data_IF_444765887522
#
_entry.id   IF_444765887522
#
_cell.length_a   1.000
_cell.length_b   1.000
_cell.length_c   1.000
_cell.angle_alpha   90.00
_cell.angle_beta   90.00
_cell.angle_gamma   90.00
#
_symmetry.space_group_name_H-M   'P 1'
#
loop_
_entity.id
_entity.type
_entity.pdbx_description
1 polymer ?
#
# COMPACT_ATOMS: atom_id res chain seq x y z
N UNK A 1 -19.75 5.58 -99.00
CA UNK A 1 -19.43 7.07 -98.59
C UNK A 1 -20.26 6.69 -97.14
N UNK A 2 -19.36 7.36 -96.48
CA UNK A 2 -19.06 7.29 -94.74
C UNK A 2 -18.59 5.99 -94.54
N UNK A 3 -17.77 6.05 -93.83
CA UNK A 3 -17.36 5.01 -92.89
C UNK A 3 -17.55 5.39 -91.52
N UNK A 4 -17.40 4.67 -90.68
CA UNK A 4 -17.48 5.10 -89.05
C UNK A 4 -16.60 4.30 -87.98
N UNK A 5 -15.79 5.16 -87.55
CA UNK A 5 -15.25 4.39 -86.64
C UNK A 5 -15.41 3.59 -85.38
N UNK A 6 -15.36 2.35 -85.37
CA UNK A 6 -16.21 2.21 -84.09
C UNK A 6 -14.22 2.46 -82.77
N UNK A 7 -14.75 3.47 -82.02
CA UNK A 7 -13.35 3.28 -80.79
C UNK A 7 -14.10 2.19 -79.49
N UNK A 8 -13.08 1.50 -79.17
CA UNK A 8 -12.61 0.86 -78.64
C UNK A 8 -12.08 1.13 -76.89
N UNK A 9 -13.15 1.10 -76.40
CA UNK A 9 -12.70 1.65 -74.65
C UNK A 9 -12.27 0.41 -73.71
N UNK A 10 -11.15 0.52 -73.70
CA UNK A 10 -10.37 -0.73 -72.68
C UNK A 10 -10.56 -0.27 -71.71
N UNK A 11 -11.28 -1.12 -70.70
CA UNK A 11 -11.75 -0.61 -69.08
C UNK A 11 -10.30 -1.43 -68.14
N UNK A 12 -9.36 -0.60 -68.19
CA UNK A 12 -8.27 -0.92 -66.74
C UNK A 12 -8.98 -1.53 -65.61
N UNK A 13 -8.89 -2.24 -64.62
CA UNK A 13 -9.54 -2.77 -64.09
C UNK A 13 -8.48 -2.34 -62.67
N UNK A 14 -8.34 -1.68 -62.03
CA UNK A 14 -6.99 -1.48 -61.00
C UNK A 14 -7.57 -2.39 -59.53
N UNK A 15 -6.91 -3.33 -59.84
CA UNK A 15 -7.14 -4.01 -58.38
C UNK A 15 -6.55 -3.25 -57.02
N UNK A 16 -7.33 -2.81 -56.59
CA UNK A 16 -6.90 -1.94 -54.99
C UNK A 16 -6.73 -3.20 -54.05
N UNK A 17 -4.91 -3.55 -53.84
CA UNK A 17 -4.13 -4.05 -53.26
C UNK A 17 -4.80 -3.96 -51.66
N UNK A 18 -5.68 -4.56 -51.09
CA UNK A 18 -5.97 -4.55 -49.39
C UNK A 18 -4.84 -4.87 -48.89
N UNK A 19 -3.31 -4.03 -48.47
CA UNK A 19 -2.55 -4.48 -48.00
C UNK A 19 -3.41 -4.59 -46.18
N UNK A 20 -3.33 -5.80 -45.43
CA UNK A 20 -4.26 -5.99 -44.32
C UNK A 20 -2.85 -5.75 -43.09
N UNK A 21 -3.07 -4.74 -42.64
CA UNK A 21 -2.28 -3.78 -41.40
C UNK A 21 -2.52 -4.96 -40.56
N UNK A 22 -1.57 -5.87 -40.10
CA UNK A 22 -2.21 -6.63 -38.65
C UNK A 22 -2.45 -5.97 -37.43
N UNK A 23 -4.21 -6.14 -37.31
CA UNK A 23 -3.85 -6.04 -36.02
C UNK A 23 -2.90 -6.19 -35.12
N UNK A 24 -2.34 -4.98 -34.46
CA UNK A 24 -1.57 -5.33 -33.37
C UNK A 24 -2.43 -5.70 -32.31
N UNK A 25 -2.45 -6.95 -31.84
CA UNK A 25 -2.70 -7.73 -30.69
C UNK A 25 -3.36 -6.60 -29.71
N UNK A 26 -4.07 -6.74 -29.24
CA UNK A 26 -4.13 -5.62 -28.19
C UNK A 26 -3.48 -6.30 -26.96
N UNK A 27 -2.51 -4.96 -26.55
CA UNK A 27 -1.09 -5.67 -25.24
C UNK A 27 -2.51 -6.04 -24.20
N UNK A 28 -2.24 -6.85 -23.74
CA UNK A 28 -3.08 -6.69 -22.35
C UNK A 28 -2.37 -7.80 -21.52
N UNK A 29 -2.73 -8.09 -20.15
CA UNK A 29 -1.58 -9.12 -18.65
C UNK A 29 -2.73 -10.30 -19.28
N UNK A 30 -2.17 -11.04 -18.87
CA UNK A 30 -3.04 -12.27 -18.50
C UNK A 30 -2.09 -12.99 -16.73
N UNK A 31 -3.13 -13.77 -16.39
CA UNK A 31 -2.52 -13.68 -14.87
C UNK A 31 -3.01 -15.45 -14.87
N UNK A 32 -1.86 -15.78 -13.39
CA UNK A 32 -2.38 -17.37 -12.72
C UNK A 32 -1.84 -17.14 -11.45
N UNK A 33 -3.51 -16.88 -10.96
CA UNK A 33 -3.32 -17.14 -9.30
C UNK A 33 -2.97 -18.81 -9.08
N UNK A 34 -1.72 -18.96 -8.13
CA UNK A 34 -1.27 -20.25 -7.34
C UNK A 34 -2.38 -20.44 -6.30
N UNK A 35 -1.77 -20.93 -5.84
CA UNK A 35 -2.80 -21.54 -3.90
C UNK A 35 -2.36 -20.14 -3.34
N UNK A 36 -4.28 -20.01 -2.77
CA UNK A 36 -4.22 -19.09 -1.50
C UNK A 36 -4.01 -19.78 -0.11
N UNK A 37 -3.11 -18.86 0.35
CA UNK A 37 -2.96 -19.75 1.92
C UNK A 37 -3.52 -18.71 2.90
N UNK A 38 -3.72 -19.70 3.93
CA UNK A 38 -4.39 -18.94 5.10
C UNK A 38 -3.66 -18.77 5.74
N UNK A 39 -2.71 -17.79 6.00
CA UNK A 39 -1.76 -18.10 6.98
C UNK A 39 -1.78 -17.80 8.75
N UNK A 40 -2.82 -17.43 8.74
CA UNK A 40 -3.30 -17.05 10.09
C UNK A 40 -4.55 -18.16 10.82
N UNK A 41 -4.54 -19.07 10.17
CA UNK A 41 -5.54 -20.25 10.21
C UNK A 41 -5.59 -21.29 11.72
N UNK A 42 -3.90 -21.47 11.79
CA UNK A 42 -3.30 -22.08 13.41
C UNK A 42 -3.06 -21.13 14.14
N UNK A 43 -3.02 -19.21 14.21
CA UNK A 43 -2.23 -18.31 15.22
C UNK A 43 -3.02 -18.33 16.34
N UNK A 44 -4.76 -18.14 16.11
CA UNK A 44 -5.63 -17.70 17.25
C UNK A 44 -6.84 -18.23 16.86
N UNK A 45 -7.61 -18.10 17.73
CA UNK A 45 -9.10 -18.11 17.79
C UNK A 45 -9.61 -16.79 17.35
N UNK A 46 -9.25 -15.52 17.46
CA UNK A 46 -9.35 -14.39 17.06
C UNK A 46 -9.70 -13.74 15.74
N UNK A 47 -10.47 -12.68 15.76
CA UNK A 47 -9.77 -12.10 14.20
C UNK A 47 -8.15 -11.88 14.09
N UNK A 48 -7.77 -11.54 12.54
CA UNK A 48 -6.86 -11.81 12.07
C UNK A 48 -7.24 -10.20 10.89
N UNK A 49 -6.32 -9.19 11.22
CA UNK A 49 -6.46 -7.66 10.12
C UNK A 49 -5.04 -7.53 10.11
N UNK A 50 -5.25 -6.21 9.05
CA UNK A 50 -4.10 -5.01 8.63
C UNK A 50 -2.74 -6.52 8.70
N UNK A 51 -3.04 -7.02 7.59
CA UNK A 51 -1.31 -7.51 6.98
C UNK A 51 -0.23 -6.54 6.38
N UNK A 52 0.52 -6.94 6.39
CA UNK A 52 1.41 -6.03 5.50
C UNK A 52 2.90 -6.81 5.37
N UNK A 53 3.45 -7.02 4.14
CA UNK A 53 4.23 -8.13 3.20
C UNK A 53 5.38 -7.29 2.82
N UNK A 54 6.30 -8.40 3.58
CA UNK A 54 7.56 -8.16 2.16
C UNK A 54 8.40 -9.08 1.77
N UNK A 55 9.67 -8.81 0.46
CA UNK A 55 9.89 -10.05 0.06
C UNK A 55 11.24 -9.75 0.01
N UNK A 56 12.24 -10.54 -0.20
CA UNK A 56 13.69 -11.24 -0.24
C UNK A 56 14.00 -11.66 -1.96
N UNK A 57 13.67 -10.71 -2.50
CA UNK A 57 13.33 -11.22 -4.15
C UNK A 57 14.73 -12.25 -4.59
N UNK A 58 15.94 -11.86 -3.69
CA UNK A 58 17.12 -12.79 -4.45
C UNK A 58 17.39 -14.16 -3.94
N UNK A 59 16.12 -14.58 -2.66
CA UNK A 59 16.03 -15.45 -2.45
C UNK A 59 14.60 -15.96 -2.51
N UNK A 60 14.02 -15.20 -3.08
CA UNK A 60 12.12 -16.05 -3.30
C UNK A 60 11.41 -16.16 -1.51
N UNK A 61 12.10 -15.46 -0.75
CA UNK A 61 11.22 -15.13 0.42
C UNK A 61 10.33 -13.96 1.15
N UNK A 62 9.15 -14.63 1.61
CA UNK A 62 7.93 -14.01 1.75
C UNK A 62 7.92 -13.89 3.13
N UNK A 63 7.43 -12.52 3.97
CA UNK A 63 7.43 -12.33 4.58
C UNK A 63 6.26 -11.48 5.26
N UNK A 64 4.83 -12.01 5.98
CA UNK A 64 3.73 -11.62 6.59
C UNK A 64 3.85 -11.04 8.24
N UNK A 65 3.30 -9.84 8.44
CA UNK A 65 2.74 -10.09 9.43
C UNK A 65 1.38 -9.35 9.62
N UNK A 66 0.46 -9.23 10.59
CA UNK A 66 -0.90 -8.72 10.73
C UNK A 66 -0.92 -8.74 12.27
N UNK A 67 -1.97 -8.06 12.57
CA UNK A 67 -2.71 -7.80 13.79
C UNK A 67 -3.46 -9.18 14.02
N UNK A 68 -3.50 -9.63 15.42
CA UNK A 68 -4.34 -11.02 15.65
C UNK A 68 -3.29 -11.32 16.82
N UNK A 69 -3.41 -12.83 17.21
CA UNK A 69 -3.03 -13.43 18.24
C UNK A 69 -3.03 -12.70 19.41
N UNK A 70 -3.31 -11.93 19.93
CA UNK A 70 -3.42 -11.41 21.24
C UNK A 70 -2.24 -10.66 20.92
N UNK A 71 -1.44 -9.81 19.68
CA UNK A 71 -0.61 -9.69 19.38
C UNK A 71 -0.10 -9.25 17.91
N UNK A 72 1.22 -8.81 17.38
CA UNK A 72 1.21 -9.44 16.26
C UNK A 72 1.86 -10.83 15.64
N UNK A 73 1.09 -11.21 14.72
CA UNK A 73 1.04 -12.69 13.86
C UNK A 73 2.47 -12.07 13.55
N UNK A 74 3.47 -13.06 12.67
CA UNK A 74 4.16 -12.99 11.71
C UNK A 74 4.38 -14.89 11.28
N UNK A 75 4.43 -14.72 10.17
CA UNK A 75 4.53 -16.04 9.22
C UNK A 75 5.83 -15.90 7.85
N UNK A 76 6.37 -16.92 7.44
CA UNK A 76 7.07 -17.02 6.27
C UNK A 76 7.81 -17.95 5.56
N UNK A 77 7.56 -17.67 4.36
CA UNK A 77 7.72 -18.49 3.39
C UNK A 77 8.97 -18.67 2.32
N UNK A 78 9.84 -19.52 2.15
CA UNK A 78 10.75 -19.75 1.86
C UNK A 78 10.44 -20.29 0.31
N UNK A 79 9.26 -20.54 -0.36
CA UNK A 79 9.16 -20.63 -1.50
C UNK A 79 8.36 -19.98 -2.46
N UNK A 80 8.38 -18.45 -2.68
CA UNK A 80 8.01 -17.51 -3.13
C UNK A 80 6.25 -17.22 -2.72
N UNK A 81 6.14 -17.72 -1.28
CA UNK A 81 4.60 -17.47 -0.92
C UNK A 81 3.40 -18.60 -1.40
N UNK A 82 4.25 -19.87 -2.10
CA UNK A 82 3.70 -21.22 -2.26
C UNK A 82 3.15 -22.06 -0.98
N UNK A 83 4.18 -22.03 0.16
CA UNK A 83 3.40 -22.12 1.51
C UNK A 83 4.33 -21.43 2.38
N UNK A 84 3.51 -21.67 3.47
CA UNK A 84 4.34 -20.82 5.01
C UNK A 84 4.69 -21.28 6.18
N UNK A 85 5.95 -21.16 6.29
CA UNK A 85 6.33 -21.92 7.90
C UNK A 85 4.87 -21.47 9.34
N UNK A 86 4.68 -22.26 10.29
CA UNK A 86 4.08 -22.25 11.62
C UNK A 86 3.79 -20.60 11.56
N UNK A 87 3.01 -19.94 11.88
CA UNK A 87 2.77 -18.63 12.44
C UNK A 87 2.71 -18.32 13.49
N UNK A 88 3.75 -17.64 13.93
CA UNK A 88 4.58 -16.75 15.50
C UNK A 88 4.01 -15.52 15.83
N UNK A 89 3.76 -15.65 17.91
CA UNK A 89 3.47 -14.22 17.83
C UNK A 89 4.72 -13.42 18.55
N UNK A 90 4.58 -12.38 17.48
CA UNK A 90 5.99 -10.98 17.43
C UNK A 90 6.74 -10.64 19.13
N UNK A 91 8.25 -11.15 19.55
CA UNK A 91 8.44 -10.87 20.85
C UNK A 91 7.78 -8.88 20.60
N UNK A 92 7.57 -8.50 21.90
CA UNK A 92 7.18 -7.22 22.27
C UNK A 92 5.69 -7.18 22.07
N UNK A 93 5.16 -7.95 21.27
CA UNK A 93 3.60 -7.65 20.64
C UNK A 93 2.67 -7.88 22.24
N UNK A 94 3.36 -9.05 22.56
CA UNK A 94 2.28 -9.48 23.50
C UNK A 94 2.80 -8.95 25.09
N UNK A 95 2.19 -8.82 25.89
CA UNK A 95 2.25 -8.89 27.44
C UNK A 95 0.89 -7.81 28.11
N UNK A 96 0.93 -8.00 29.58
CA UNK A 96 0.19 -6.95 29.93
C UNK A 96 0.06 -6.01 29.96
N UNK A 97 -1.33 -5.23 29.59
CA UNK A 97 -1.25 -3.66 29.66
C UNK A 97 -0.95 -3.27 27.76
N UNK A 98 -0.58 -4.44 27.28
CA UNK A 98 -0.10 -3.70 25.68
C UNK A 98 -1.19 -3.78 24.96
N UNK A 99 -1.62 -3.12 24.20
CA UNK A 99 -2.07 -2.84 22.87
C UNK A 99 -1.21 -2.63 21.57
N UNK A 100 -1.27 -3.66 20.71
CA UNK A 100 -1.00 -3.64 19.70
C UNK A 100 -1.50 -3.43 18.46
N UNK A 101 -1.17 -2.60 17.37
CA UNK A 101 -1.79 -2.60 15.92
C UNK A 101 -1.04 -2.23 14.46
N UNK A 102 -0.99 -2.43 13.95
CA UNK A 102 -1.04 -1.38 12.33
C UNK A 102 0.54 -2.33 12.48
N UNK A 103 0.64 -3.27 11.70
CA UNK A 103 2.38 -3.80 11.49
C UNK A 103 2.67 -3.63 10.43
N UNK A 104 4.06 -3.98 10.22
CA UNK A 104 4.78 -3.52 8.75
C UNK A 104 6.06 -4.18 8.88
N UNK A 105 5.84 -4.56 7.81
CA UNK A 105 7.21 -5.63 7.72
C UNK A 105 8.65 -5.18 6.68
N UNK A 106 10.05 -4.89 6.83
CA UNK A 106 10.46 -4.93 5.84
C UNK A 106 11.82 -5.60 5.91
N UNK A 107 12.63 -6.24 4.57
CA UNK A 107 14.03 -6.84 4.10
C UNK A 107 14.66 -5.73 4.25
N UNK A 108 15.94 -6.35 4.60
CA UNK A 108 17.34 -5.93 4.41
C UNK A 108 18.52 -6.65 3.70
N UNK A 109 19.63 -6.01 2.61
CA UNK A 109 19.74 -6.20 1.81
C UNK A 109 20.46 -7.08 1.89
N UNK A 110 21.08 -7.46 3.28
CA UNK A 110 21.57 -8.91 4.04
C UNK A 110 20.57 -9.98 4.15
N UNK A 111 19.45 -9.78 4.36
CA UNK A 111 18.52 -10.71 5.19
C UNK A 111 18.14 -10.67 6.11
N UNK A 112 18.68 -9.15 7.09
CA UNK A 112 17.94 -9.04 8.31
C UNK A 112 16.61 -8.59 8.09
N UNK A 113 15.51 -9.26 9.08
CA UNK A 113 13.55 -9.00 8.72
C UNK A 113 13.58 -7.80 9.55
N UNK A 114 13.15 -6.74 9.73
CA UNK A 114 12.21 -5.70 10.63
C UNK A 114 10.72 -6.04 10.43
N UNK A 115 10.64 -6.51 11.51
CA UNK A 115 8.87 -6.39 11.89
C UNK A 115 8.66 -5.37 12.89
N UNK A 116 7.91 -4.31 12.14
CA UNK A 116 7.19 -3.26 12.73
C UNK A 116 5.93 -3.03 13.44
N UNK A 117 5.37 -2.55 14.64
CA UNK A 117 3.90 -2.80 15.02
C UNK A 117 3.98 -1.15 15.71
N UNK A 118 2.57 -0.43 16.10
CA UNK A 118 2.36 0.57 17.22
C UNK A 118 2.05 -0.43 18.32
N UNK A 119 2.61 0.24 19.41
CA UNK A 119 2.15 -0.29 20.72
C UNK A 119 1.61 0.72 21.82
N UNK A 120 0.81 0.57 22.56
CA UNK A 120 0.64 1.05 23.67
C UNK A 120 1.33 0.80 25.17
N UNK A 121 1.48 1.03 25.97
CA UNK A 121 2.25 0.51 27.32
C UNK A 121 2.12 1.73 28.50
N UNK A 122 0.70 1.23 29.28
CA UNK A 122 1.25 2.31 30.91
C UNK A 122 0.59 3.55 29.92
N UNK A 123 -0.48 3.76 29.16
CA UNK A 123 -1.13 4.83 28.20
C UNK A 123 0.55 6.25 27.00
N UNK A 124 1.39 5.02 26.99
CA UNK A 124 2.38 5.68 26.07
C UNK A 124 2.20 5.05 24.95
N UNK A 125 2.30 6.04 23.70
CA UNK A 125 2.31 5.53 22.56
C UNK A 125 3.33 5.51 21.56
N UNK A 126 4.31 4.46 20.68
CA UNK A 126 5.19 4.18 20.36
C UNK A 126 5.39 3.39 19.19
N UNK A 127 6.17 3.25 18.34
CA UNK A 127 6.52 2.41 17.35
C UNK A 127 7.55 1.04 18.25
N UNK A 128 7.21 -0.17 17.84
CA UNK A 128 8.31 -0.89 18.20
C UNK A 128 8.77 -1.57 17.12
N UNK A 129 10.10 -1.90 17.05
CA UNK A 129 11.08 -2.96 15.69
C UNK A 129 11.44 -4.11 16.46
N UNK A 130 10.70 -5.03 15.89
CA UNK A 130 11.37 -6.25 15.98
C UNK A 130 12.69 -7.21 15.28
N UNK A 131 13.61 -7.46 15.40
CA UNK A 131 14.79 -7.64 14.41
C UNK A 131 14.86 -9.01 14.43
N UNK A 132 15.07 -9.70 13.38
CA UNK A 132 15.85 -10.95 12.98
C UNK A 132 16.74 -11.15 12.16
N UNK A 133 17.72 -11.50 12.43
CA UNK A 133 19.04 -11.55 11.75
C UNK A 133 18.73 -13.16 11.15
N UNK A 134 17.97 -14.15 11.49
CA UNK A 134 18.34 -15.67 10.74
C UNK A 134 16.89 -15.56 9.57
N UNK A 135 16.45 -14.23 8.78
CA UNK A 135 15.53 -14.61 7.97
C UNK A 135 14.09 -14.66 8.80
N UNK A 136 14.13 -14.26 9.80
CA UNK A 136 12.74 -14.47 10.67
C UNK A 136 11.87 -15.74 11.01
N UNK A 137 13.33 -16.23 11.33
CA UNK A 137 13.52 -17.83 12.47
C UNK A 137 12.85 -17.13 13.61
N UNK A 138 14.03 -16.35 14.24
CA UNK A 138 13.75 -16.06 15.55
C UNK A 138 13.81 -14.13 15.59
N UNK A 139 13.35 -13.72 16.45
CA UNK A 139 13.38 -12.11 16.49
C UNK A 139 13.95 -11.86 18.32
N UNK A 140 15.59 -11.69 18.09
CA UNK A 140 16.26 -11.77 19.46
C UNK A 140 15.99 -10.59 19.80
N UNK A 141 15.96 -9.31 18.90
CA UNK A 141 16.12 -7.89 19.61
C UNK A 141 14.49 -7.30 18.94
N UNK A 142 14.66 -6.59 20.15
CA UNK A 142 13.23 -6.17 20.20
C UNK A 142 13.50 -4.25 20.53
N UNK A 143 13.09 -3.08 19.76
CA UNK A 143 13.27 -1.75 19.94
C UNK A 143 12.54 -1.09 20.24
N UNK A 144 12.15 -0.05 21.22
CA UNK A 144 11.21 0.64 21.17
C UNK A 144 11.65 1.98 20.82
N UNK A 145 10.72 2.66 19.80
CA UNK A 145 11.04 4.23 19.45
C UNK A 145 9.85 4.68 20.53
N UNK A 146 10.91 5.04 21.64
CA UNK A 146 9.98 5.72 22.81
C UNK A 146 10.12 7.10 22.31
N UNK A 147 9.28 8.21 21.76
CA UNK A 147 9.20 9.81 21.38
C UNK A 147 9.15 10.84 22.49
N UNK A 148 9.72 11.46 22.32
CA UNK A 148 10.19 12.63 23.58
C UNK A 148 9.03 12.84 24.63
N UNK A 149 7.92 12.67 23.74
CA UNK A 149 6.47 13.04 24.49
C UNK A 149 5.59 11.64 23.90
N UNK A 150 6.18 10.41 24.69
CA UNK A 150 5.08 9.36 24.71
C UNK A 150 3.37 9.44 24.76
N UNK A 151 3.16 10.30 25.62
CA UNK A 151 1.37 10.64 25.87
C UNK A 151 1.00 11.30 24.75
N UNK A 152 1.95 11.57 23.78
CA UNK A 152 0.87 12.17 22.38
C UNK A 152 0.46 10.99 21.70
N UNK A 153 -0.45 11.33 20.63
CA UNK A 153 -0.52 10.07 19.61
C UNK A 153 0.02 9.64 19.23
N UNK A 154 0.36 8.46 18.67
CA UNK A 154 0.79 7.41 17.42
C UNK A 154 0.50 6.63 16.62
N UNK A 155 0.50 6.59 15.63
CA UNK A 155 -0.70 5.61 14.59
C UNK A 155 0.25 5.18 13.33
N UNK A 156 -0.16 4.72 12.43
CA UNK A 156 0.14 4.31 10.92
C UNK A 156 1.72 3.94 10.69
N UNK A 157 2.55 2.98 11.57
CA UNK A 157 3.77 3.20 11.07
C UNK A 157 4.15 2.31 9.49
N UNK A 158 5.61 3.00 9.23
CA UNK A 158 5.69 2.29 8.02
C UNK A 158 6.96 1.86 8.46
N UNK A 159 7.81 1.21 7.36
CA UNK A 159 9.41 0.51 7.64
C UNK A 159 10.11 0.21 6.45
N UNK A 160 11.09 0.95 6.11
CA UNK A 160 11.82 0.73 4.95
C UNK A 160 13.33 0.20 5.08
N UNK A 161 14.11 -0.52 4.20
CA UNK A 161 15.39 -0.49 4.81
C UNK A 161 16.41 -0.04 3.10
N UNK A 162 17.45 0.84 3.76
CA UNK A 162 18.30 1.40 2.39
C UNK A 162 19.13 0.34 1.87
N UNK A 163 19.80 0.76 0.76
CA UNK A 163 20.75 -0.35 0.41
C UNK A 163 22.06 -0.23 0.95
N UNK A 164 22.14 0.77 1.88
CA UNK A 164 23.09 0.71 2.85
C UNK A 164 23.03 0.01 4.48
N UNK A 165 21.58 -1.26 4.52
CA UNK A 165 21.27 -1.44 5.66
C UNK A 165 20.82 -0.52 6.45
N UNK A 166 20.59 1.07 6.02
CA UNK A 166 20.07 2.17 7.10
C UNK A 166 18.55 1.46 7.29
N UNK A 167 17.91 1.76 8.89
CA UNK A 167 16.62 1.05 8.50
C UNK A 167 15.78 2.37 8.99
N UNK A 168 14.86 2.56 8.38
CA UNK A 168 13.77 3.95 8.36
C UNK A 168 12.49 3.62 8.81
N UNK A 169 12.19 4.18 9.88
CA UNK A 169 10.46 4.56 10.36
C UNK A 169 9.92 5.13 10.55
N UNK A 170 8.58 5.46 9.62
CA UNK A 170 7.55 6.67 9.76
C UNK A 170 6.44 6.41 10.74
N UNK A 171 5.87 7.24 10.96
CA UNK A 171 4.43 6.78 11.94
C UNK A 171 3.78 8.45 12.40
N UNK A 172 2.66 8.61 12.24
CA UNK A 172 1.69 9.74 12.79
C UNK A 172 2.20 9.90 14.19
N UNK A 173 2.99 11.25 14.92
CA UNK A 173 2.70 11.80 16.15
C UNK A 173 2.29 13.28 15.92
N UNK A 174 0.93 13.03 16.67
CA UNK A 174 0.65 14.05 16.87
C UNK A 174 0.53 14.80 18.94
N UNK A 175 -0.53 15.85 18.67
CA UNK A 175 -0.58 16.66 20.34
C UNK A 175 -0.65 15.53 21.14
N UNK A 176 -0.53 16.10 22.35
CA UNK A 176 -0.88 14.87 23.69
C UNK A 176 -1.79 14.62 23.68
N UNK A 177 -2.51 13.25 23.68
CA UNK A 177 -3.06 12.44 24.06
C UNK A 177 -4.80 12.79 24.87
N UNK A 178 -3.90 14.23 25.81
CA UNK A 178 -5.45 14.68 26.75
C UNK A 178 -6.20 15.64 25.91
N UNK A 179 -5.42 16.20 24.47
CA UNK A 179 -6.06 17.05 23.64
C UNK A 179 -6.93 16.37 22.30
N UNK A 180 -6.21 14.83 22.23
CA UNK A 180 -6.99 14.83 21.25
C UNK A 180 -8.64 14.13 22.13
N UNK A 181 -9.45 14.52 20.82
CA UNK A 181 -11.06 14.60 21.37
C UNK A 181 -11.17 13.44 20.56
N UNK A 182 -11.79 12.00 20.64
CA UNK A 182 -12.37 11.27 20.12
C UNK A 182 -14.09 11.80 19.62
N UNK A 183 -14.69 11.70 18.65
CA UNK A 183 -15.61 12.07 18.10
C UNK A 183 -16.61 11.09 16.97
N UNK A 184 -17.20 10.92 17.48
CA UNK A 184 -18.42 9.60 16.90
C UNK A 184 -19.79 10.82 16.36
N UNK A 185 -20.05 10.22 15.27
CA UNK A 185 -20.68 10.89 14.75
C UNK A 185 -22.38 9.72 15.04
N UNK A 186 -23.74 10.01 14.62
CA UNK A 186 -24.22 9.73 14.94
C UNK A 186 -25.04 8.34 14.25
N UNK A 187 -24.16 7.65 13.42
CA UNK A 187 -23.74 6.65 12.52
C UNK A 187 -23.02 5.74 13.61
N UNK A 188 -22.65 6.11 14.71
CA UNK A 188 -21.50 5.54 15.10
C UNK A 188 -19.88 5.33 14.54
N UNK A 189 -19.67 6.03 13.79
CA UNK A 189 -18.37 5.99 13.34
C UNK A 189 -17.39 7.02 14.12
N UNK A 190 -16.36 7.04 14.40
CA UNK A 190 -15.30 7.99 15.08
C UNK A 190 -14.23 8.40 14.69
N UNK A 191 -13.90 9.64 14.66
CA UNK A 191 -12.60 9.57 14.23
C UNK A 191 -11.65 10.69 15.52
N UNK A 192 -10.49 10.88 14.91
CA UNK A 192 -10.10 12.31 15.73
C UNK A 192 -10.56 13.40 15.56
N UNK A 193 -10.70 14.18 16.66
CA UNK A 193 -11.52 15.35 15.95
C UNK A 193 -10.39 16.75 16.96
N UNK A 194 -9.65 17.15 17.05
CA UNK A 194 -8.22 17.54 17.64
C UNK A 194 -7.00 17.45 17.41
N UNK A 195 -5.93 17.88 17.05
CA UNK A 195 -4.67 17.71 16.97
C UNK A 195 -4.20 17.54 15.42
N UNK A 196 -3.10 18.33 15.38
CA UNK A 196 -2.65 18.44 14.30
C UNK A 196 -1.27 16.99 14.38
N UNK A 197 -1.82 15.92 13.68
CA UNK A 197 -0.51 14.45 13.57
C UNK A 197 0.11 15.54 12.83
N UNK A 198 1.67 14.78 12.67
CA UNK A 198 2.80 15.20 11.76
C UNK A 198 3.11 13.48 11.50
N UNK A 199 3.42 13.50 10.28
CA UNK A 199 4.77 12.53 9.66
C UNK A 199 5.84 12.54 10.75
N UNK A 200 6.27 11.72 11.04
CA UNK A 200 7.59 12.06 12.03
C UNK A 200 8.40 10.84 11.12
N UNK A 201 9.84 10.75 11.22
CA UNK A 201 10.91 9.61 10.86
C UNK A 201 11.98 9.38 11.96
N UNK A 202 12.47 8.11 11.92
CA UNK A 202 13.81 8.28 12.59
C UNK A 202 13.96 6.92 12.37
N UNK A 203 15.80 6.72 12.09
CA UNK A 203 16.79 6.19 11.22
C UNK A 203 17.38 5.47 12.07
N UNK A 204 17.37 4.33 11.99
CA UNK A 204 18.65 3.45 12.26
C UNK A 204 19.81 2.98 11.35
N UNK A 205 21.38 2.80 12.22
CA UNK A 205 22.29 2.32 11.36
C UNK A 205 23.27 1.24 11.81
N UNK A 206 22.54 0.94 13.02
CA UNK A 206 23.12 -0.30 13.44
C UNK A 206 21.92 -1.46 13.69
N UNK A 207 21.20 -1.96 12.63
CA UNK A 207 20.23 -2.79 12.53
C UNK A 207 19.31 -2.36 13.44
N UNK A 208 18.79 -1.84 13.91
CA UNK A 208 17.54 -1.37 14.54
C UNK A 208 17.55 -1.61 16.08
N UNK A 209 19.01 -1.61 16.53
CA UNK A 209 19.38 -1.38 18.11
C UNK A 209 19.37 -0.25 18.71
N UNK A 210 19.60 1.15 18.07
CA UNK A 210 19.06 2.18 18.24
C UNK A 210 18.65 2.90 16.99
N UNK A 211 17.76 4.44 17.56
CA UNK A 211 17.03 5.02 16.40
C UNK A 211 17.71 6.61 17.24
N UNK A 212 17.75 7.18 15.54
CA UNK A 212 18.20 8.77 15.88
C UNK A 212 17.35 10.02 16.57
N UNK A 213 17.44 11.06 16.42
CA UNK A 213 16.06 11.96 16.79
C UNK A 213 15.05 11.91 15.68
N UNK A 214 14.11 12.05 16.05
CA UNK A 214 12.70 12.07 14.76
C UNK A 214 13.29 13.64 14.01
N UNK A 215 12.58 13.31 12.87
CA UNK A 215 12.62 14.34 11.84
C UNK A 215 11.56 14.50 11.44
N UNK A 216 10.97 15.63 10.32
CA UNK A 216 9.76 15.82 10.46
C UNK A 216 9.90 15.61 8.28
N UNK A 217 9.51 14.63 8.05
CA UNK A 217 9.25 14.82 6.21
C UNK A 217 8.40 16.48 5.83
N UNK A 218 7.60 16.55 6.52
CA UNK A 218 6.38 17.73 6.22
C UNK A 218 6.25 18.89 7.00
N UNK A 219 7.75 19.88 7.41
CA UNK A 219 7.83 20.59 8.53
C UNK A 219 7.11 21.51 7.77
N UNK A 220 6.46 22.47 8.55
CA UNK A 220 5.74 23.34 8.45
C UNK A 220 4.56 23.24 7.22
N UNK A 221 3.82 22.33 6.49
CA UNK A 221 2.87 22.40 6.06
C UNK A 221 1.29 23.10 6.96
N UNK A 222 1.10 23.89 6.97
CA UNK A 222 0.40 24.91 8.03
C UNK A 222 -0.85 24.45 8.71
N UNK A 223 -0.54 23.80 10.12
CA UNK A 223 -1.26 23.81 10.84
C UNK A 223 -2.24 22.32 10.36
N UNK A 224 -1.26 21.69 9.81
CA UNK A 224 -2.15 20.72 9.15
C UNK A 224 -1.43 19.10 9.55
N UNK A 225 -2.38 18.15 10.03
CA UNK A 225 -2.14 16.62 10.11
C UNK A 225 -1.48 16.31 8.60
N UNK A 226 -0.02 15.38 9.03
CA UNK A 226 0.18 14.24 7.75
C UNK A 226 -0.15 13.25 8.57
N UNK A 227 -0.92 12.21 7.43
CA UNK A 227 -1.17 10.94 7.75
C UNK A 227 -0.75 9.57 6.79
N UNK A 228 -0.71 8.23 7.53
CA UNK A 228 0.25 7.66 6.30
C UNK A 228 1.04 7.83 5.88
N UNK A 229 2.49 7.35 6.06
CA UNK A 229 3.56 7.66 5.42
C UNK A 229 4.34 6.70 4.94
N UNK A 230 3.71 6.34 4.13
CA UNK A 230 4.44 5.15 3.23
C UNK A 230 5.56 5.42 2.47
N UNK A 231 6.79 4.37 2.50
CA UNK A 231 8.30 4.86 1.32
C UNK A 231 8.84 4.13 0.90
N UNK A 232 9.01 4.26 0.03
CA UNK A 232 10.68 3.39 -0.95
C UNK A 232 12.12 4.06 -0.71
N UNK A 233 12.90 3.58 -0.85
CA UNK A 233 14.05 4.03 -0.95
C UNK A 233 14.92 2.97 -2.38
N UNK A 234 15.32 4.08 -3.11
CA UNK A 234 15.80 4.30 -3.88
C UNK A 234 17.44 3.34 -3.99
N UNK A 235 17.77 2.67 -5.02
CA UNK A 235 19.14 2.15 -5.05
C UNK A 235 20.51 2.96 -4.65
N UNK A 236 20.26 4.15 -4.93
CA UNK A 236 21.10 5.08 -4.62
C UNK A 236 20.88 5.91 -2.70
N UNK A 237 19.98 5.49 -2.21
CA UNK A 237 19.24 6.23 -0.93
C UNK A 237 18.24 6.87 -0.42
N UNK A 238 18.23 7.32 -1.89
CA UNK A 238 16.52 8.67 -2.20
C UNK A 238 15.92 7.82 -1.14
N UNK A 239 14.87 8.59 -0.16
CA UNK A 239 13.70 8.32 -0.04
C UNK A 239 12.62 8.77 -0.31
N UNK A 240 12.02 8.49 -0.89
CA UNK A 240 10.76 8.86 -1.60
C UNK A 240 9.36 8.53 -0.81
N UNK A 241 8.87 9.74 -0.29
CA UNK A 241 7.66 9.24 1.35
C UNK A 241 5.83 10.15 0.25
N UNK A 242 5.30 9.14 0.49
CA UNK A 242 3.81 9.90 0.29
C UNK A 242 3.16 9.67 1.78
N UNK A 243 2.71 11.09 1.42
CA UNK A 243 1.71 11.13 2.89
C UNK A 243 -0.06 11.90 2.66
N UNK A 244 -0.80 11.78 3.07
CA UNK A 244 -2.28 12.31 3.46
C UNK A 244 -1.82 13.86 3.92
N UNK A 245 -2.43 14.90 3.58
CA UNK A 245 -2.47 15.94 4.47
C UNK A 245 -3.42 16.68 4.07
N UNK A 246 -3.87 16.77 5.33
CA UNK A 246 -5.25 17.58 5.56
C UNK A 246 -4.78 19.21 6.53
N UNK A 247 -5.50 19.68 6.90
CA UNK A 247 -5.93 21.03 7.50
C UNK A 247 -7.67 20.94 8.63
N UNK A 248 -7.50 20.48 9.41
CA UNK A 248 -9.04 20.90 10.36
C UNK A 248 -9.11 22.36 10.67
N UNK A 249 -9.97 23.04 10.15
CA UNK A 249 -10.59 24.78 9.91
C UNK A 249 -11.30 25.33 11.07
N UNK A 250 -12.00 23.71 11.76
CA UNK A 250 -12.78 24.17 12.85
C UNK A 250 -13.14 22.94 13.76
N UNK A 251 -12.20 22.97 15.10
CA UNK A 251 -12.31 21.63 15.82
C UNK A 251 -13.78 20.88 16.65
N UNK A 252 -14.83 22.07 16.41
CA UNK A 252 -16.05 22.55 17.01
C UNK A 252 -16.92 21.41 16.21
N UNK A 253 -17.01 21.53 15.14
CA UNK A 253 -18.18 20.90 13.65
C UNK A 253 -16.85 19.95 12.87
N UNK A 254 -16.21 19.75 13.14
CA UNK A 254 -14.77 19.23 12.51
C UNK A 254 -14.72 19.42 11.00
N UNK A 255 -14.98 20.34 10.55
CA UNK A 255 -14.98 20.85 9.23
C UNK A 255 -13.51 21.01 8.73
N UNK A 256 -12.86 20.09 8.14
CA UNK A 256 -11.84 19.99 7.36
C UNK A 256 -11.47 20.35 5.74
N UNK A 257 -10.40 21.18 5.49
CA UNK A 257 -10.12 21.39 4.06
C UNK A 257 -9.69 20.18 2.93
N UNK A 258 -10.67 20.23 1.96
CA UNK A 258 -9.80 18.80 1.38
C UNK A 258 -8.86 18.46 1.75
N UNK A 259 -8.40 16.89 2.15
CA UNK A 259 -7.16 16.58 2.15
C UNK A 259 -6.72 16.54 0.89
N UNK A 260 -5.00 15.92 0.76
CA UNK A 260 -4.57 15.41 -0.71
C UNK A 260 -3.54 14.48 -0.29
N UNK A 261 -3.05 13.59 -1.62
CA UNK A 261 -1.71 12.85 -1.16
C UNK A 261 -0.30 13.78 -1.94
N UNK A 262 0.35 13.82 -0.60
CA UNK A 262 1.45 14.97 -0.99
C UNK A 262 3.06 13.78 -1.36
N UNK A 263 3.72 14.12 -2.25
CA UNK A 263 5.13 13.61 -2.52
C UNK A 263 5.90 14.22 -1.81
N UNK A 264 7.11 13.99 -1.04
CA UNK A 264 8.20 14.66 -0.50
C UNK A 264 9.25 13.37 -0.82
N UNK A 265 10.59 13.90 -0.73
CA UNK A 265 11.68 13.19 -0.60
C UNK A 265 13.36 13.74 -0.09
N UNK A 266 14.19 13.15 0.48
CA UNK A 266 15.03 12.84 1.20
C UNK A 266 16.14 11.95 0.33
N UNK A 267 17.32 13.26 0.32
CA UNK A 267 18.64 12.64 -0.66
C UNK A 267 19.73 12.74 0.43
N UNK A 268 19.58 13.15 2.04
CA UNK A 268 20.10 13.25 2.87
C UNK A 268 19.95 11.77 3.96
N UNK A 269 19.46 11.10 3.50
CA UNK A 269 18.93 9.99 4.74
C UNK A 269 17.90 10.56 5.93
N UNK A 270 16.78 11.40 5.25
CA UNK A 270 16.10 11.61 6.19
C UNK A 270 16.19 12.99 7.01
N UNK A 271 17.53 13.50 6.83
CA UNK A 271 17.92 14.82 7.51
C UNK A 271 17.24 16.21 6.97
N UNK A 272 17.07 16.35 6.02
CA UNK A 272 16.08 17.31 4.96
C UNK A 272 15.49 16.48 4.16
N UNK A 273 14.51 17.83 4.02
CA UNK A 273 13.10 17.28 3.29
C UNK A 273 13.04 17.96 1.43
N UNK A 274 12.41 17.49 0.50
CA UNK A 274 12.07 18.55 -0.51
C UNK A 274 10.58 19.29 -0.05
N UNK A 275 10.38 20.27 -0.81
CA UNK A 275 8.90 20.90 -0.59
C UNK A 275 7.90 19.38 -1.29
N UNK A 276 6.69 19.50 -0.26
CA UNK A 276 6.07 18.82 -0.73
C UNK A 276 5.11 19.13 -2.26
N UNK A 277 4.89 18.01 -3.06
CA UNK A 277 4.40 18.00 -4.81
C UNK A 277 2.93 17.35 -4.25
N UNK A 278 1.94 18.09 -4.31
CA UNK A 278 0.67 17.88 -4.33
C UNK A 278 0.53 16.72 -5.74
N UNK A 279 -0.02 15.55 -5.11
CA UNK A 279 -0.78 14.80 -6.13
C UNK A 279 -2.21 14.52 -6.51
N UNK A 280 -2.67 14.81 -7.65
CA UNK A 280 -4.04 14.44 -8.04
C UNK A 280 -4.69 16.08 -7.56
N UNK A 281 -6.78 15.07 -7.53
CA UNK A 281 -7.82 15.74 -7.34
C UNK A 281 -7.50 15.74 -5.25
N UNK A 282 -8.28 16.57 -5.04
CA UNK A 282 -8.80 16.42 -3.42
C UNK A 282 -8.93 14.86 -2.68
N UNK A 283 -8.95 14.55 -2.00
CA UNK A 283 -9.52 13.36 -1.33
C UNK A 283 -10.75 13.59 -0.80
N UNK A 284 -11.52 14.86 -1.29
CA UNK A 284 -12.78 14.96 -0.86
C UNK A 284 -12.98 15.95 0.14
N UNK A 285 -14.25 15.87 1.17
CA UNK A 285 -14.62 16.16 2.32
C UNK A 285 -14.73 15.18 3.07
N UNK A 286 -13.30 14.67 3.92
CA UNK A 286 -13.29 14.17 5.01
C UNK A 286 -14.00 14.00 6.18
N UNK A 287 -14.95 13.09 5.68
CA UNK A 287 -15.52 12.48 6.95
C UNK A 287 -14.94 11.99 8.22
N UNK A 288 -15.57 11.95 9.40
CA UNK A 288 -14.93 11.12 10.47
C UNK A 288 -14.98 9.62 10.32
N UNK A 289 -15.81 9.51 9.18
CA UNK A 289 -15.65 7.68 8.63
C UNK A 289 -14.57 7.79 7.72
N UNK A 290 -13.75 8.55 7.40
CA UNK A 290 -12.97 8.20 5.97
C UNK A 290 -11.39 8.24 6.60
N UNK A 291 -10.95 8.29 7.88
CA UNK A 291 -9.74 8.15 7.65
C UNK A 291 -8.66 6.79 7.25
N UNK A 292 -9.45 6.08 6.19
CA UNK A 292 -9.39 4.96 6.10
C UNK A 292 -8.63 5.23 4.39
N UNK A 293 -8.12 6.40 3.88
CA UNK A 293 -7.83 7.33 2.58
C UNK A 293 -6.17 6.91 2.61
N UNK A 294 -5.77 5.94 2.80
CA UNK A 294 -4.16 5.46 2.81
C UNK A 294 -3.56 5.45 1.57
N UNK A 295 -3.07 6.05 0.93
CA UNK A 295 -2.19 6.32 -0.51
C UNK A 295 -0.76 5.21 -0.17
N UNK A 296 -0.51 4.73 -1.44
CA UNK A 296 0.68 3.37 -1.20
C UNK A 296 1.73 4.17 -2.23
N UNK A 297 2.96 3.91 -2.28
CA UNK A 297 4.16 4.46 -2.88
C UNK A 297 5.04 3.08 -3.24
N UNK A 298 4.81 2.79 -4.38
CA UNK A 298 5.74 2.35 -5.32
C UNK A 298 7.17 2.38 -6.25
N UNK A 299 8.09 1.61 -6.49
CA UNK A 299 9.10 1.72 -7.52
C UNK A 299 9.34 1.16 -8.22
N UNK A 300 9.57 0.97 -9.75
CA UNK A 300 9.78 -0.43 -10.47
C UNK A 300 11.58 -0.38 -10.79
N UNK A 301 11.43 -1.53 -11.75
CA UNK A 301 12.74 -1.44 -11.86
C UNK A 301 14.22 -0.46 -12.10
N UNK A 302 13.02 0.69 -13.26
CA UNK A 302 14.07 1.55 -14.36
C UNK A 302 13.71 2.57 -12.92
N UNK A 303 13.39 2.59 -11.91
CA UNK A 303 13.06 3.75 -10.67
C UNK A 303 12.13 4.71 -11.21
N UNK A 304 10.96 4.48 -11.90
CA UNK A 304 9.93 5.35 -11.96
C UNK A 304 9.22 4.94 -10.51
N UNK A 305 8.76 6.12 -10.39
CA UNK A 305 7.47 5.68 -8.87
C UNK A 305 6.64 6.24 -9.58
N UNK A 306 5.64 5.67 -8.75
CA UNK A 306 4.22 5.10 -8.20
C UNK A 306 3.66 5.26 -7.37
N UNK A 307 2.14 6.26 -7.28
CA UNK A 307 1.61 6.56 -6.23
C UNK A 307 0.08 6.42 -6.80
N UNK A 308 -0.14 5.43 -5.48
CA UNK A 308 -1.85 5.17 -5.61
C UNK A 308 -2.74 5.80 -4.26
N UNK A 309 -3.89 6.50 -4.94
CA UNK A 309 -4.98 6.47 -3.63
C UNK A 309 -6.23 6.56 -4.22
N UNK A 310 -7.09 6.57 -2.92
CA UNK A 310 -8.75 6.69 -3.30
C UNK A 310 -9.03 8.15 -2.89
N UNK A 311 -10.09 8.95 -3.79
CA UNK A 311 -11.00 10.05 -3.15
C UNK A 311 -12.55 9.46 -3.15
N UNK A 312 -13.00 10.12 -2.28
CA UNK A 312 -14.53 9.88 -1.78
C UNK A 312 -15.02 10.26 -2.95
N UNK A 313 -16.10 9.85 -3.44
CA UNK A 313 -16.99 10.35 -4.33
C UNK A 313 -18.60 10.71 -3.63
N UNK A 314 -19.26 11.03 -4.45
CA UNK A 314 -20.79 11.32 -3.81
C UNK A 314 -21.43 9.77 -3.09
N UNK A 315 -20.97 9.24 -4.44
CA UNK A 315 -21.35 7.41 -3.75
C UNK A 315 -20.70 7.00 -4.07
N UNK A 316 -19.80 6.33 -4.12
CA UNK A 316 -18.43 5.71 -4.76
C UNK A 316 -17.34 6.61 -4.29
N UNK A 317 -16.35 5.49 -4.05
CA UNK A 317 -14.80 5.98 -3.97
C UNK A 317 -13.99 5.83 -4.97
N UNK A 318 -13.06 6.64 -5.19
CA UNK A 318 -12.33 6.31 -6.73
C UNK A 318 -10.99 6.35 -6.26
N UNK A 319 -10.44 5.64 -7.24
CA UNK A 319 -9.15 4.88 -7.04
C UNK A 319 -8.19 5.84 -8.19
N UNK A 320 -6.79 6.60 -7.54
CA UNK A 320 -6.19 6.98 -8.84
C UNK A 320 -4.49 6.33 -8.04
N UNK A 321 -4.30 6.92 -9.40
CA UNK A 321 -3.00 6.26 -10.27
C UNK A 321 -2.00 7.49 -10.54
N UNK A 322 -0.99 7.99 -10.00
CA UNK A 322 -0.03 8.66 -10.70
C UNK A 322 1.38 8.40 -10.95
N UNK A 323 2.25 8.54 -12.07
CA UNK A 323 3.84 8.07 -11.93
C UNK A 323 4.86 9.44 -12.24
N UNK A 324 5.85 9.09 -11.63
CA UNK A 324 6.62 10.00 -11.95
C UNK A 324 8.06 8.68 -12.92
N UNK A 325 9.02 9.67 -13.87
CA UNK A 325 9.83 8.78 -14.47
C UNK A 325 10.94 9.62 -14.10
N UNK A 326 11.34 10.56 -13.24
CA UNK A 326 12.16 11.83 -12.80
C UNK A 326 12.39 11.59 -11.52
N UNK A 327 12.04 10.98 -10.86
CA UNK A 327 12.61 10.66 -9.43
C UNK A 327 11.87 11.81 -8.44
N UNK A 328 10.18 11.54 -8.94
CA UNK A 328 9.52 12.58 -8.50
C UNK A 328 9.41 14.23 -8.30
N UNK A 329 10.38 14.48 -9.55
CA UNK A 329 10.42 15.75 -9.45
C UNK A 329 9.58 16.29 -10.57
N UNK A 330 8.80 15.31 -11.36
CA UNK A 330 7.59 15.61 -11.80
C UNK A 330 6.64 14.62 -12.05
N UNK A 331 4.95 14.65 -11.67
CA UNK A 331 4.48 13.71 -11.73
C UNK A 331 3.00 13.74 -12.98
N UNK A 332 2.90 12.51 -14.00
CA UNK A 332 1.79 12.54 -14.38
C UNK A 332 0.35 13.30 -13.81
N UNK A 333 -0.72 13.59 -15.25
CA UNK A 333 -2.26 13.46 -14.53
C UNK A 333 -2.28 11.97 -14.02
N UNK A 334 -2.88 12.07 -12.87
CA UNK A 334 -3.65 10.96 -12.51
C UNK A 334 -4.51 10.46 -13.48
N UNK A 335 -4.12 9.08 -13.47
CA UNK A 335 -5.05 8.06 -13.95
C UNK A 335 -5.86 7.52 -13.46
N UNK A 336 -7.57 7.27 -13.43
CA UNK A 336 -8.72 7.12 -12.87
C UNK A 336 -8.45 5.59 -12.78
N UNK A 337 -8.69 4.57 -11.70
CA UNK A 337 -8.37 3.41 -11.85
C UNK A 337 -9.90 3.13 -12.63
N UNK A 338 -10.32 2.34 -13.55
CA UNK A 338 -11.42 1.78 -13.97
C UNK A 338 -12.55 1.72 -13.13
N UNK A 339 -13.86 2.27 -13.42
CA UNK A 339 -14.67 1.33 -12.36
C UNK A 339 -15.72 0.07 -12.73
N UNK A 340 -14.53 -0.43 -13.31
CA UNK A 340 -15.40 -1.70 -13.84
C UNK A 340 -15.91 -2.57 -12.72
N UNK A 341 -17.25 -2.24 -12.50
CA UNK A 341 -18.04 -3.06 -11.40
C UNK A 341 -17.29 -3.37 -10.25
N UNK A 342 -16.50 -2.36 -10.09
CA UNK A 342 -16.12 -2.41 -8.53
C UNK A 342 -16.35 -0.82 -8.45
N UNK A 343 -17.63 -0.76 -7.11
CA UNK A 343 -18.21 0.34 -7.39
C UNK A 343 -17.55 1.10 -6.00
N UNK A 344 -16.38 0.47 -5.49
CA UNK A 344 -15.76 0.99 -4.13
C UNK A 344 -14.02 0.31 -3.73
N UNK A 345 -12.79 0.93 -4.88
CA UNK A 345 -11.55 0.37 -3.94
C UNK A 345 -11.41 0.99 -2.82
N UNK A 346 -11.10 0.28 -1.76
CA UNK A 346 -10.69 0.36 -0.52
C UNK A 346 -9.40 -0.02 -0.37
N UNK A 347 -8.38 0.22 0.20
CA UNK A 347 -7.03 0.01 0.60
C UNK A 347 -6.39 -0.39 -0.93
N UNK A 348 -5.58 0.33 -1.23
CA UNK A 348 -5.10 0.22 -2.64
C UNK A 348 -3.59 0.47 -2.37
N UNK A 349 -2.80 -0.54 -2.48
CA UNK A 349 -1.43 -0.79 -2.42
C UNK A 349 -0.83 -0.92 -4.21
N UNK A 350 0.34 -0.54 -4.25
CA UNK A 350 0.78 -0.34 -5.43
C UNK A 350 2.35 -1.00 -5.49
N UNK A 351 3.03 -1.93 -6.14
CA UNK A 351 4.10 -2.28 -6.86
C UNK A 351 4.58 -2.84 -7.56
N UNK A 352 6.15 -1.62 -7.45
CA UNK A 352 6.59 -1.65 -8.92
C UNK A 352 7.34 -2.72 -9.65
N UNK A 353 7.18 -3.66 -10.70
CA UNK A 353 7.66 -4.39 -11.86
C UNK A 353 8.84 -4.28 -12.57
N UNK A 354 8.56 -4.65 -13.77
CA UNK A 354 9.67 -4.47 -14.75
C UNK A 354 9.75 -2.79 -15.07
N UNK A 355 10.41 -2.35 -15.54
CA UNK A 355 10.58 -0.81 -16.42
C UNK A 355 8.89 -0.73 -17.36
N UNK A 356 8.35 0.42 -16.63
CA UNK A 356 7.39 1.18 -16.88
C UNK A 356 5.58 0.43 -16.43
N UNK A 357 6.11 -0.69 -15.62
CA UNK A 357 5.03 -1.88 -14.95
C UNK A 357 4.97 -1.13 -13.07
N UNK A 358 3.46 -1.60 -13.06
CA UNK A 358 2.88 -1.35 -11.95
C UNK A 358 2.09 -2.40 -11.31
N UNK A 359 1.87 -2.87 -10.25
CA UNK A 359 0.73 -3.90 -10.36
C UNK A 359 0.28 -3.33 -8.81
N UNK A 360 -1.28 -3.40 -8.91
CA UNK A 360 -1.84 -2.44 -7.96
C UNK A 360 -2.82 -3.48 -7.44
N UNK A 361 -3.25 -3.87 -6.05
CA UNK A 361 -3.85 -4.56 -5.31
C UNK A 361 -5.18 -3.51 -4.94
N UNK A 362 -6.38 -4.12 -4.48
CA UNK A 362 -7.31 -3.04 -4.30
C UNK A 362 -8.58 -4.32 -3.50
N UNK A 363 -8.64 -3.93 -2.63
CA UNK A 363 -9.73 -4.26 -1.40
C UNK A 363 -10.98 -4.01 -2.11
N UNK A 364 -12.47 -4.53 -2.55
CA UNK A 364 -13.14 -3.79 -3.21
C UNK A 364 -14.53 -4.20 -2.64
N UNK A 365 -15.64 -3.94 -2.66
CA UNK A 365 -17.36 -4.01 -1.90
C UNK A 365 -17.94 -3.80 -3.41
N UNK A 366 -17.68 -3.77 -4.45
CA UNK A 366 -18.51 -3.88 -5.25
C UNK A 366 -19.48 -4.64 -5.82
N UNK A 367 -19.69 -5.72 -5.43
CA UNK A 367 -20.34 -6.92 -5.29
C UNK A 367 -21.21 -6.89 -3.75
N UNK A 368 -22.72 -7.58 -4.07
CA UNK A 368 -23.49 -7.08 -2.93
C UNK A 368 -23.32 -8.62 -2.60
N UNK A 369 -22.32 -9.57 -2.83
CA UNK A 369 -22.09 -10.65 -1.77
C UNK A 369 -20.82 -10.43 -0.66
N UNK A 370 -20.15 -8.91 -0.90
CA UNK A 370 -18.85 -8.63 0.28
C UNK A 370 -17.58 -8.47 -0.03
N UNK A 371 -17.02 -8.47 0.46
CA UNK A 371 -15.65 -7.93 -0.40
C UNK A 371 -14.51 -8.87 -1.01
N UNK A 372 -13.68 -8.69 -1.89
CA UNK A 372 -12.60 -9.56 -2.30
C UNK A 372 -11.12 -8.53 -2.67
N UNK A 373 -10.74 -9.43 -2.85
CA UNK A 373 -9.09 -8.81 -3.32
C UNK A 373 -8.57 -8.86 -4.97
N UNK A 374 -8.30 -8.00 -5.26
CA UNK A 374 -8.12 -8.01 -6.72
C UNK A 374 -7.00 -7.18 -7.11
N UNK A 375 -6.53 -7.49 -8.01
CA UNK A 375 -4.90 -7.58 -9.09
C UNK A 375 -5.37 -6.41 -10.33
N UNK A 376 -4.51 -5.03 -10.36
CA UNK A 376 -4.31 -4.88 -11.72
C UNK A 376 -3.39 -4.44 -12.09
N UNK A 377 -3.00 -4.41 -13.63
CA UNK A 377 -2.04 -3.77 -13.66
C UNK A 377 -1.58 -2.90 -14.59
N UNK A 378 -1.17 -1.83 -14.52
CA UNK A 378 -0.56 -0.50 -15.47
C UNK A 378 0.68 -0.54 -16.19
N UNK A 379 0.70 0.15 -17.27
CA UNK A 379 1.61 0.32 -17.88
C UNK A 379 1.90 2.04 -18.14
N UNK A 380 3.36 2.87 -18.03
CA UNK A 380 3.30 4.29 -18.33
C UNK A 380 2.83 3.90 -19.88
N UNK A 381 3.42 3.41 -20.75
CA UNK A 381 3.48 3.74 -22.11
C UNK A 381 1.89 3.39 -22.24
N UNK A 382 0.79 2.29 -21.46
CA UNK A 382 -0.51 1.72 -22.26
C UNK A 382 -1.35 2.22 -21.25
N UNK A 383 -1.70 2.23 -20.15
CA UNK A 383 -2.31 2.87 -19.15
C UNK A 383 -2.56 1.36 -18.26
N UNK A 384 -4.23 1.28 -17.94
CA UNK A 384 -4.58 -0.41 -17.61
C UNK A 384 -4.38 -1.21 -18.73
N UNK A 385 -3.99 -2.13 -18.51
CA UNK A 385 -3.26 -3.52 -19.34
C UNK A 385 -4.81 -4.38 -19.57
N UNK A 386 -5.35 -4.68 -18.21
CA UNK A 386 -6.40 -5.67 -18.03
C UNK A 386 -7.89 -5.32 -17.28
N UNK A 387 -8.80 -5.79 -17.81
CA UNK A 387 -9.94 -6.02 -16.60
C UNK A 387 -9.02 -6.68 -14.95
N UNK A 388 -9.49 -6.29 -13.62
CA UNK A 388 -9.47 -6.84 -12.71
C UNK A 388 -9.22 -7.72 -12.46
N UNK A 389 -8.23 -8.55 -11.93
CA UNK A 389 -8.60 -10.20 -11.85
C UNK A 389 -9.16 -10.11 -10.67
N UNK A 390 -9.94 -10.84 -9.64
CA UNK A 390 -10.08 -11.13 -8.97
C UNK A 390 -9.39 -12.67 -7.73
N UNK A 391 -8.59 -11.92 -7.05
CA UNK A 391 -7.22 -13.11 -6.69
C UNK A 391 -7.67 -13.64 -5.40
N UNK A 392 -8.76 -13.31 -4.76
CA UNK A 392 -9.92 -14.33 -3.49
C UNK A 392 -10.87 -14.97 -4.11
N UNK A 393 -10.57 -16.10 -3.46
CA UNK A 393 -11.27 -17.31 -4.02
C UNK A 393 -12.84 -16.88 -4.11
N UNK A 394 -13.01 -16.40 -2.48
CA UNK A 394 -14.26 -16.07 -2.51
C UNK A 394 -14.73 -14.17 -1.40
N UNK A 395 -15.73 -13.84 -1.36
CA UNK A 395 -16.09 -12.98 -0.72
C UNK A 395 -16.25 -12.61 0.75
N UNK A 396 -15.79 -11.53 1.14
CA UNK A 396 -15.74 -11.67 2.88
C UNK A 396 -16.64 -11.38 2.90
N UNK A 397 -17.29 -11.51 3.89
CA UNK A 397 -18.18 -10.65 4.65
C UNK A 397 -18.05 -9.23 5.23
N UNK A 398 -19.39 -8.50 4.24
CA UNK A 398 -19.12 -6.89 4.39
C UNK A 398 -19.36 -6.10 6.08
N UNK A 399 -19.63 -7.25 7.04
CA UNK A 399 -20.46 -6.25 8.22
C UNK A 399 -18.76 -6.67 9.17
N UNK A 400 -17.71 -7.20 8.79
CA UNK A 400 -16.22 -7.56 9.75
C UNK A 400 -15.04 -6.73 8.95
N UNK A 401 -14.53 -6.01 9.72
CA UNK A 401 -13.61 -5.14 8.87
C UNK A 401 -12.31 -6.10 9.40
N UNK A 402 -11.33 -6.39 7.84
CA UNK A 402 -10.14 -7.33 7.80
C UNK A 402 -9.10 -6.37 8.00
N UNK A 403 -9.19 -5.46 8.23
CA UNK A 403 -8.14 -4.33 8.27
C UNK A 403 -8.30 -3.19 7.21
N UNK A 404 -7.05 -2.09 7.13
CA UNK A 404 -7.34 -1.16 6.09
C UNK A 404 -5.86 -1.01 5.64
N UNK A 405 -4.64 -1.75 5.66
CA UNK A 405 -3.70 -2.20 5.41
C UNK A 405 -3.18 -3.68 5.05
N UNK A 406 -3.02 -3.93 3.83
CA UNK A 406 -2.51 -5.32 2.98
C UNK A 406 -1.63 -5.10 2.28
N UNK A 407 -0.82 -6.30 1.92
CA UNK A 407 0.33 -6.36 1.05
C UNK A 407 0.30 -6.79 -0.11
N UNK A 408 0.98 -5.96 -0.98
CA UNK A 408 1.46 -6.48 -2.37
C UNK A 408 3.28 -5.86 -2.61
N UNK A 409 3.29 -7.13 -3.15
CA UNK A 409 4.63 -7.28 -3.19
C UNK A 409 5.36 -8.08 -4.57
N UNK A 410 6.30 -7.52 -5.48
CA UNK A 410 7.16 -7.75 -6.59
C UNK A 410 8.24 -8.99 -6.16
N UNK A 411 7.87 -10.25 -6.53
CA UNK A 411 8.48 -11.16 -5.70
C UNK A 411 9.92 -10.76 -7.41
N UNK A 412 9.64 -11.18 -8.19
CA UNK A 412 10.17 -11.15 -9.57
C UNK A 412 9.23 -10.59 -11.14
N UNK A 413 10.14 -9.91 -11.66
CA UNK A 413 9.49 -9.20 -12.70
C UNK A 413 8.41 -10.69 -13.27
N UNK A 414 7.07 -10.06 -13.40
CA UNK A 414 5.97 -10.55 -14.06
C UNK A 414 5.42 -12.09 -12.81
N UNK A 415 6.04 -11.97 -11.44
CA UNK A 415 5.40 -12.36 -10.15
C UNK A 415 5.28 -11.30 -8.96
N UNK A 416 3.93 -11.32 -8.86
CA UNK A 416 3.54 -10.46 -7.62
C UNK A 416 2.94 -11.16 -6.45
N UNK A 417 3.64 -11.26 -5.27
CA UNK A 417 2.59 -11.59 -4.19
C UNK A 417 1.53 -10.71 -3.40
N UNK A 418 -0.03 -11.07 -3.29
CA UNK A 418 -0.59 -10.48 -2.32
C UNK A 418 -1.13 -11.19 -0.94
N UNK A 419 -1.27 -9.84 0.23
CA UNK A 419 -2.21 -10.23 1.37
C UNK A 419 -2.98 -9.77 1.34
N UNK A 420 -4.26 -10.23 2.21
CA UNK A 420 -4.87 -9.54 2.70
C UNK A 420 -5.64 -9.92 3.85
N UNK A 421 -6.51 -9.23 4.71
CA UNK A 421 -7.60 -9.55 5.71
C UNK A 421 -9.34 -10.62 5.48
N UNK A 422 -9.61 -11.51 5.35
CA UNK A 422 -11.19 -11.76 5.02
C UNK A 422 -11.69 -12.47 5.73
N UNK A 423 -13.12 -11.92 6.20
CA UNK A 423 -14.09 -13.21 6.81
C UNK A 423 -14.43 -14.17 5.93
N UNK A 424 -13.85 -15.14 5.45
CA UNK A 424 -14.40 -16.04 4.18
C UNK A 424 -14.79 -17.48 4.55
N UNK A 425 -14.03 -17.98 6.17
CA UNK A 425 -14.15 -19.29 6.86
C UNK A 425 -15.44 -19.60 7.17
N UNK A 426 -15.33 -20.97 6.91
CA UNK A 426 -16.63 -21.80 7.05
C UNK A 426 -17.15 -21.81 8.35
N UNK A 427 -16.61 -20.78 9.12
CA UNK A 427 -17.39 -20.46 10.74
C UNK A 427 -17.74 -18.79 10.74
N UNK A 428 -17.43 -18.52 9.04
CA UNK A 428 -18.37 -17.18 8.99
C UNK A 428 -18.37 -15.73 9.77
N UNK A 429 -17.38 -16.17 11.28
CA UNK A 429 -17.24 -14.97 11.89
C UNK A 429 -16.24 -13.85 11.90
N UNK A 430 -15.02 -14.62 11.75
CA UNK A 430 -13.55 -14.22 12.32
C UNK A 430 -12.92 -14.22 10.40
N UNK A 431 -12.32 -13.00 10.30
CA UNK A 431 -11.70 -12.77 9.54
C UNK A 431 -9.66 -13.54 9.73
N UNK A 432 -9.62 -13.72 8.70
CA UNK A 432 -8.10 -14.44 8.31
C UNK A 432 -7.63 -13.80 7.51
N UNK A 433 -6.27 -13.54 7.51
CA UNK A 433 -5.26 -13.74 6.38
C UNK A 433 -4.79 -14.37 5.76
N UNK A 434 -5.37 -14.30 4.38
CA UNK A 434 -4.91 -14.47 3.06
C UNK A 434 -3.63 -14.49 1.79
N UNK A 435 -3.17 -15.47 1.72
CA UNK A 435 -1.93 -14.42 0.78
C UNK A 435 -2.14 -15.47 -0.62
N UNK A 436 -2.03 -14.99 -1.45
CA UNK A 436 -1.50 -15.74 -3.32
C UNK A 436 -0.59 -15.41 -3.78
N UNK A 437 0.09 -16.30 -4.56
CA UNK A 437 1.07 -15.72 -5.28
C UNK A 437 0.56 -15.62 -7.47
N UNK A 438 0.81 -15.02 -7.74
CA UNK A 438 0.34 -13.92 -8.99
C UNK A 438 1.19 -14.05 -9.94
N UNK A 439 1.27 -14.90 -11.08
CA UNK A 439 1.86 -15.03 -12.39
C UNK A 439 1.27 -13.80 -13.28
N UNK A 440 2.04 -12.59 -13.64
CA UNK A 440 1.53 -11.97 -14.92
C UNK A 440 1.91 -11.97 -16.23
N UNK A 441 1.46 -12.11 -17.52
CA UNK A 441 2.39 -12.21 -18.51
C UNK A 441 1.97 -11.45 -19.39
N UNK A 442 3.09 -10.63 -19.68
CA UNK A 442 2.06 -8.90 -20.58
C UNK A 442 2.27 -9.57 -22.55
N UNK A 443 1.53 -8.91 -22.92
CA UNK A 443 1.57 -9.24 -24.18
C UNK A 443 1.33 -8.12 -25.04
#
# INVERSE_FOLDING_TARGET
MRGSFGTALALACLGSLFVATPALAAAGATYSVGPVNDVSATSCTGDSAEVEQAVDPKLGYVYEDWMGCQGIGFARSTDGGQTFDAPIALPGSIGSNYNTWDPAVAVGPDGTVYALFMRTKNSQWYPVVATSFDRGQTFPQVTSLVPPDPKNWGDRPFIAVGPDGAVYVTWDYGPERTSVTYLCDPTGSCGFATGDLNVVMQKSTDHGATFGPMTYPSPGFPASGGDSAPMVIEPNGRIDLLYQGYHITDTNTYAMDPGYEYFTASTDGGATWSQPVRLGPNNGTMSLSEWWIDGDIGIDSAGNLYAVWDTQGASNDIGWLSYSTDHGAHWSNPVQVPPDRLNVPHVMEVSGGGAGIAYVSLFSSADPRGYAEYLRTFSIQRGWLSDPLQVSPEFGDASRWPGDTFGISTLSPGHVVLSWGSATGANGKKSDIFVANVGVQLH
#
